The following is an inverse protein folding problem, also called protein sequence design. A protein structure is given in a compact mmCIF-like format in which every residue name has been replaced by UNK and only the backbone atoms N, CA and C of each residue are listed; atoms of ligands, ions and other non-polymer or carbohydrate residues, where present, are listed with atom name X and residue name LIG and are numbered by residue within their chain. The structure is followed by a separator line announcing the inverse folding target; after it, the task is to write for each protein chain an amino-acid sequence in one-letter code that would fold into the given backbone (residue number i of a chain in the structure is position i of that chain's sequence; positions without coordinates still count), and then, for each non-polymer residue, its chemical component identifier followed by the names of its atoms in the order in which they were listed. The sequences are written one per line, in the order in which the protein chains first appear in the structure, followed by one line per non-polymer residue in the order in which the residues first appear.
data_IF_765745441982
#
_entry.id   IF_765745441982
#
_cell.length_a   1.000
_cell.length_b   1.000
_cell.length_c   1.000
_cell.angle_alpha   90.00
_cell.angle_beta   90.00
_cell.angle_gamma   90.00
#
_symmetry.space_group_name_H-M   'P 1'
#
loop_
_entity.id
_entity.type
_entity.pdbx_description
1 polymer ?
#
# COMPACT_ATOMS: atom_id res chain seq x y z
N UNK A 1 17.40 5.98 -34.60
CA UNK A 1 16.31 6.49 -33.86
C UNK A 1 16.68 7.58 -32.41
N UNK A 2 15.84 8.66 -33.00
CA UNK A 2 16.25 9.73 -31.50
C UNK A 2 15.17 9.30 -30.44
N UNK A 3 15.69 8.93 -29.59
CA UNK A 3 13.75 8.72 -28.16
C UNK A 3 13.40 9.98 -28.13
N UNK A 4 12.10 10.09 -28.05
CA UNK A 4 11.49 11.32 -28.01
C UNK A 4 11.79 11.72 -26.29
N UNK A 5 12.53 13.35 -26.33
CA UNK A 5 12.34 13.47 -25.25
C UNK A 5 11.50 14.05 -24.79
N UNK A 6 10.74 13.27 -23.69
CA UNK A 6 9.93 13.16 -22.68
C UNK A 6 9.29 15.39 -22.09
N UNK A 7 8.45 15.92 -23.00
CA UNK A 7 8.08 17.15 -22.44
C UNK A 7 7.63 16.64 -21.10
N UNK A 8 7.78 17.58 -19.95
CA UNK A 8 7.02 17.76 -18.72
C UNK A 8 5.62 17.93 -18.95
N UNK A 9 4.95 16.97 -17.89
CA UNK A 9 4.08 17.14 -17.70
C UNK A 9 2.43 19.01 -17.74
N UNK A 10 2.17 18.81 -18.76
CA UNK A 10 1.81 20.55 -19.01
C UNK A 10 0.93 21.04 -17.44
N UNK A 11 0.50 20.19 -16.97
CA UNK A 11 -0.76 20.11 -15.84
C UNK A 11 -0.47 19.45 -14.68
N UNK A 12 0.56 19.97 -14.38
CA UNK A 12 1.66 19.35 -12.73
C UNK A 12 1.54 20.77 -12.29
N UNK A 13 0.71 20.86 -10.50
CA UNK A 13 0.49 21.52 -9.77
C UNK A 13 0.77 20.79 -8.41
N UNK A 14 2.30 21.55 -8.09
CA UNK A 14 2.38 20.51 -6.99
C UNK A 14 1.99 20.78 -5.33
N UNK A 15 1.75 22.06 -5.68
CA UNK A 15 0.89 23.43 -4.37
C UNK A 15 -0.50 22.47 -4.32
N UNK A 16 -1.23 22.40 -5.33
CA UNK A 16 -2.58 21.63 -5.71
C UNK A 16 -2.49 20.39 -5.02
N UNK A 17 -1.55 19.21 -5.17
CA UNK A 17 -1.87 17.71 -4.64
C UNK A 17 -1.38 17.72 -3.72
N UNK A 18 -0.69 18.71 -2.88
CA UNK A 18 0.15 18.67 -1.52
C UNK A 18 -1.21 19.44 -0.56
N UNK A 19 -2.00 20.34 -1.12
CA UNK A 19 -2.88 20.65 -0.33
C UNK A 19 -4.10 19.72 -0.27
N UNK A 20 -4.28 18.71 -1.51
CA UNK A 20 -5.59 17.85 -1.40
C UNK A 20 -5.27 16.72 -0.53
N UNK A 21 -4.05 16.44 -0.23
CA UNK A 21 -2.85 15.48 0.65
C UNK A 21 -3.09 15.38 2.00
N UNK A 22 -2.81 16.66 2.34
CA UNK A 22 -3.39 17.16 3.47
C UNK A 22 -4.31 17.58 4.37
N UNK A 23 -5.41 17.69 3.12
CA UNK A 23 -6.83 17.87 3.49
C UNK A 23 -7.06 16.21 3.81
N UNK A 24 -6.72 15.61 3.45
CA UNK A 24 -7.70 14.21 3.44
C UNK A 24 -6.68 13.73 4.45
N UNK A 25 -5.45 13.99 4.90
CA UNK A 25 -4.79 13.27 5.90
C UNK A 25 -5.87 13.93 7.56
N UNK A 26 -6.03 15.61 6.86
CA UNK A 26 -6.55 16.20 8.50
C UNK A 26 -8.09 14.89 8.50
N UNK A 27 -8.61 15.17 7.42
CA UNK A 27 -10.24 14.31 7.60
C UNK A 27 -10.00 12.84 8.15
N UNK A 28 -9.06 12.12 7.74
CA UNK A 28 -8.41 10.43 8.06
C UNK A 28 -8.31 10.94 9.75
N UNK A 29 -7.88 12.17 10.23
CA UNK A 29 -7.05 11.97 11.38
C UNK A 29 -7.81 11.51 12.47
N UNK A 30 -8.89 12.16 12.79
CA UNK A 30 -10.46 11.91 13.92
C UNK A 30 -10.44 10.18 13.70
N UNK A 31 -10.44 9.77 12.52
CA UNK A 31 -10.70 8.29 12.82
C UNK A 31 -9.16 7.25 13.40
N UNK A 32 -8.23 7.53 12.33
CA UNK A 32 -6.83 7.00 12.91
C UNK A 32 -6.52 7.30 14.37
N UNK A 33 -6.67 8.39 14.84
CA UNK A 33 -6.41 8.81 16.40
C UNK A 33 -7.37 8.15 17.44
N UNK A 34 -8.34 7.15 16.73
CA UNK A 34 -8.93 6.73 18.03
C UNK A 34 -7.73 5.17 18.59
N UNK A 35 -8.33 5.33 20.26
CA UNK A 35 -8.31 4.36 20.56
C UNK A 35 -8.47 2.79 20.28
N UNK A 36 -9.45 2.80 19.51
CA UNK A 36 -9.78 1.44 18.98
C UNK A 36 -9.35 1.08 17.38
N UNK A 37 -8.39 2.10 17.36
CA UNK A 37 -7.89 1.76 15.20
C UNK A 37 -6.48 0.74 15.78
N UNK A 38 -6.32 -0.22 15.20
CA UNK A 38 -5.43 -0.94 14.80
C UNK A 38 -4.40 -0.75 13.69
N UNK A 39 -5.27 -0.45 12.71
CA UNK A 39 -4.55 -0.04 11.39
C UNK A 39 -5.08 1.22 10.64
N UNK A 40 -4.83 1.97 9.66
CA UNK A 40 -4.97 2.83 8.61
C UNK A 40 -4.04 3.24 7.53
N UNK A 41 -4.83 3.10 6.10
CA UNK A 41 -4.37 3.57 5.37
C UNK A 41 -4.68 4.60 4.82
N UNK A 42 -4.08 5.18 3.39
CA UNK A 42 -4.21 6.79 2.82
C UNK A 42 -6.29 7.26 3.04
N UNK A 43 -7.03 6.26 2.79
CA UNK A 43 -8.15 5.66 2.61
C UNK A 43 -9.55 5.10 3.69
N UNK A 44 -8.62 4.37 4.18
CA UNK A 44 -9.14 3.16 4.96
C UNK A 44 -8.55 2.71 6.67
N UNK A 45 -9.22 2.71 7.70
CA UNK A 45 -8.83 2.13 8.85
C UNK A 45 -9.70 1.01 9.17
N UNK A 46 -9.36 0.01 9.70
CA UNK A 46 -9.46 -0.93 10.65
C UNK A 46 -9.41 -0.67 12.38
N UNK A 47 -10.72 -0.89 13.16
CA UNK A 47 -11.34 -0.64 13.95
C UNK A 47 -12.08 -1.21 14.60
N UNK A 48 -11.79 -1.55 15.75
CA UNK A 48 -12.45 -2.85 16.90
C UNK A 48 -14.36 -2.13 17.09
N UNK A 49 -14.67 -1.09 17.47
CA UNK A 49 -15.97 -0.17 17.34
C UNK A 49 -16.62 0.18 16.05
N UNK A 50 -17.48 -0.24 15.26
CA UNK A 50 -18.21 0.59 14.91
C UNK A 50 -18.36 1.80 14.62
N UNK A 51 -18.22 2.32 13.53
CA UNK A 51 -18.83 4.08 13.23
C UNK A 51 -19.67 4.17 13.42
N UNK A 52 -20.28 5.42 13.75
CA UNK A 52 -21.67 5.65 13.81
C UNK A 52 -22.05 5.80 12.05
N UNK A 53 -23.32 4.98 12.20
CA UNK A 53 -24.23 5.23 10.99
C UNK A 53 -24.40 6.67 10.12
N UNK A 54 -24.19 7.62 10.39
CA UNK A 54 -23.92 8.92 9.92
C UNK A 54 -22.81 9.32 8.80
N UNK A 55 -21.89 8.50 8.97
CA UNK A 55 -20.41 8.44 8.78
C UNK A 55 -20.09 7.32 7.53
N UNK A 56 -21.15 6.23 7.59
CA UNK A 56 -20.92 5.38 6.81
C UNK A 56 -21.75 5.15 5.56
N UNK A 57 -21.56 5.12 4.27
CA UNK A 57 -22.34 5.08 3.46
C UNK A 57 -21.55 4.41 2.21
N UNK A 58 -21.97 3.32 1.20
CA UNK A 58 -21.62 2.53 0.79
C UNK A 58 -21.73 3.37 -1.08
N UNK A 59 -22.40 4.59 -0.75
CA UNK A 59 -23.08 5.20 -2.26
C UNK A 59 -22.41 6.76 -2.31
N UNK A 60 -22.53 7.39 -0.56
CA UNK A 60 -22.03 8.64 -0.64
C UNK A 60 -21.01 9.67 -0.52
N UNK A 61 -20.17 10.08 -1.25
CA UNK A 61 -18.98 11.06 -1.66
C UNK A 61 -18.51 11.31 0.09
N UNK A 62 -17.56 11.08 0.46
CA UNK A 62 -16.79 11.73 1.74
C UNK A 62 -17.58 10.27 2.45
N UNK A 63 -17.99 10.06 2.47
CA UNK A 63 -18.54 8.96 3.66
C UNK A 63 -17.98 7.59 3.67
N UNK A 64 -17.50 6.87 4.92
CA UNK A 64 -16.66 5.90 4.62
C UNK A 64 -17.74 4.80 4.41
N UNK A 65 -16.88 3.70 3.64
CA UNK A 65 -18.17 2.11 3.21
C UNK A 65 -17.29 1.24 3.83
N UNK A 66 -18.25 0.77 4.55
CA UNK A 66 -18.38 -0.62 5.49
C UNK A 66 -18.04 -1.55 4.44
N UNK A 67 -16.39 -2.64 4.59
CA UNK A 67 -16.22 -3.29 3.11
C UNK A 67 -15.82 -4.80 3.90
N UNK A 68 -15.51 -5.03 5.57
CA UNK A 68 -15.18 -5.87 5.85
C UNK A 68 -15.69 -6.47 7.32
N UNK A 69 -16.06 -7.88 8.04
CA UNK A 69 -15.93 -8.19 9.50
C UNK A 69 -14.79 -8.92 9.37
N UNK A 70 -13.84 -8.97 10.18
CA UNK A 70 -12.25 -9.23 10.54
C UNK A 70 -12.56 -10.04 11.92
N UNK A 71 -12.13 -11.44 11.59
CA UNK A 71 -12.21 -12.21 13.22
C UNK A 71 -11.09 -11.91 13.38
N UNK A 72 -9.48 -12.17 12.59
CA UNK A 72 -8.45 -11.87 12.73
C UNK A 72 -7.40 -11.08 11.88
N UNK A 73 -6.95 -10.26 12.58
CA UNK A 73 -6.03 -9.34 11.55
C UNK A 73 -4.54 -9.47 12.18
N UNK A 74 -3.40 -9.71 10.93
CA UNK A 74 -2.07 -9.01 11.47
C UNK A 74 -1.64 -8.50 10.52
N UNK A 75 -0.76 -7.70 11.25
CA UNK A 75 -0.47 -6.03 10.73
C UNK A 75 0.84 -6.09 10.89
N UNK A 76 1.83 -6.16 9.96
CA UNK A 76 3.40 -6.28 10.16
C UNK A 76 3.64 -4.71 10.28
N UNK A 77 3.99 -3.98 11.15
CA UNK A 77 4.37 -2.77 11.48
C UNK A 77 5.30 -2.26 10.44
N UNK A 78 6.39 -3.08 10.55
CA UNK A 78 7.70 -2.52 9.42
C UNK A 78 7.90 -3.19 8.23
N UNK A 79 6.31 -3.15 7.70
CA UNK A 79 6.19 -3.07 6.25
C UNK A 79 4.86 -2.89 5.71
N UNK A 80 5.38 -1.04 5.53
CA UNK A 80 3.98 -0.82 4.49
C UNK A 80 2.98 -1.35 3.77
N UNK A 81 1.71 -1.35 4.03
CA UNK A 81 1.04 -2.19 3.32
C UNK A 81 0.93 -4.18 3.28
N UNK A 82 1.56 -4.34 4.25
CA UNK A 82 1.66 -5.76 4.73
C UNK A 82 0.60 -6.44 5.61
N UNK A 83 -0.49 -6.80 5.50
CA UNK A 83 -1.27 -7.33 6.05
C UNK A 83 -1.77 -8.63 5.72
N UNK A 84 -2.92 -9.28 6.54
CA UNK A 84 -3.43 -10.86 6.66
C UNK A 84 -4.58 -10.49 7.09
N UNK A 85 -5.67 -10.75 6.22
CA UNK A 85 -7.40 -10.50 7.47
C UNK A 85 -8.06 -11.67 6.51
N UNK A 86 -8.25 -12.71 8.49
CA UNK A 86 -8.93 -13.09 8.45
C UNK A 86 -10.47 -12.93 8.25
N UNK A 87 -11.47 -13.31 7.53
CA UNK A 87 -12.47 -12.41 7.52
C UNK A 87 -13.94 -13.70 8.29
N UNK A 88 -15.19 -13.14 9.33
CA UNK A 88 -16.29 -13.95 9.56
C UNK A 88 -16.40 -15.09 8.50
N UNK A 89 -16.81 -14.24 7.29
CA UNK A 89 -16.84 -15.51 6.21
C UNK A 89 -15.51 -16.80 5.69
N UNK A 90 -14.98 -16.86 6.73
CA UNK A 90 -13.66 -17.89 6.29
C UNK A 90 -13.17 -17.27 4.90
N UNK A 91 -13.08 -16.75 4.65
CA UNK A 91 -11.92 -16.03 3.49
C UNK A 91 -10.91 -15.16 4.47
N UNK A 92 -9.56 -15.67 3.17
CA UNK A 92 -8.32 -14.94 3.43
C UNK A 92 -7.94 -14.14 2.73
N UNK A 93 -7.58 -12.71 3.37
CA UNK A 93 -7.17 -11.51 2.44
C UNK A 93 -5.53 -11.12 2.83
N UNK A 94 -4.86 -11.50 1.26
CA UNK A 94 -3.66 -11.21 2.21
C UNK A 94 -2.88 -9.76 1.22
N UNK A 95 -2.43 -9.16 1.58
CA UNK A 95 -1.54 -8.00 0.90
C UNK A 95 -0.39 -7.58 1.31
N UNK A 96 0.36 -7.37 0.27
CA UNK A 96 2.15 -7.32 0.71
C UNK A 96 2.48 -6.98 -0.57
N UNK A 97 3.31 -5.69 -0.21
CA UNK A 97 3.84 -4.84 -1.00
C UNK A 97 5.07 -5.35 -1.80
N UNK A 98 5.83 -5.44 -2.66
CA UNK A 98 6.75 -5.81 -3.13
C UNK A 98 6.83 -7.23 -4.29
N UNK A 99 7.82 -7.59 -4.90
CA UNK A 99 8.04 -8.70 -5.84
C UNK A 99 7.98 -10.18 -4.62
N UNK A 100 7.84 -9.89 -3.85
CA UNK A 100 7.72 -11.57 -3.33
C UNK A 100 6.03 -11.64 -2.96
N UNK A 101 5.10 -10.61 -3.16
CA UNK A 101 3.89 -11.21 -2.38
C UNK A 101 3.25 -12.93 -3.21
N UNK A 102 3.76 -13.21 -3.88
CA UNK A 102 3.31 -14.33 -4.26
C UNK A 102 3.71 -15.30 -3.41
N UNK A 103 4.68 -15.28 -2.33
CA UNK A 103 4.89 -15.94 -1.39
C UNK A 103 4.89 -15.95 -0.26
N UNK A 104 3.94 -14.70 -0.02
CA UNK A 104 3.64 -14.64 1.35
C UNK A 104 2.45 -15.51 1.66
N UNK A 105 2.26 -16.34 2.33
CA UNK A 105 0.70 -16.78 2.61
C UNK A 105 0.52 -16.37 4.79
N UNK A 106 -0.17 -17.01 5.14
CA UNK A 106 -0.85 -16.14 6.15
C UNK A 106 -0.12 -17.07 7.39
N UNK A 107 0.07 -18.24 7.26
CA UNK A 107 0.92 -19.05 7.86
C UNK A 107 2.71 -18.26 8.11
N UNK A 108 2.66 -17.70 6.94
CA UNK A 108 4.54 -17.04 6.85
C UNK A 108 4.17 -15.22 7.79
N UNK A 109 3.15 -14.98 7.83
CA UNK A 109 2.17 -13.63 9.00
C UNK A 109 2.77 -14.06 10.40
N UNK A 110 1.65 -15.27 10.49
CA UNK A 110 1.55 -15.53 11.77
C UNK A 110 3.21 -16.67 12.37
N UNK A 111 4.24 -16.72 11.16
CA UNK A 111 5.90 -17.00 11.52
C UNK A 111 6.36 -15.59 11.80
N UNK A 112 6.21 -14.39 11.17
CA UNK A 112 6.93 -13.18 11.47
C UNK A 112 6.58 -12.72 12.58
N UNK A 113 5.15 -12.84 12.89
CA UNK A 113 5.02 -12.12 14.21
C UNK A 113 5.61 -13.02 15.63
N UNK A 114 5.99 -14.13 15.32
CA UNK A 114 6.77 -14.87 16.52
C UNK A 114 7.87 -14.99 16.88
N UNK A 115 8.49 -14.47 15.56
CA UNK A 115 10.16 -13.96 15.07
C UNK A 115 10.43 -12.82 14.04
N UNK A 116 10.33 -11.64 14.21
CA UNK A 116 10.73 -10.43 13.56
C UNK A 116 11.79 -10.42 12.73
N UNK A 117 12.99 -10.99 13.03
CA UNK A 117 13.63 -11.47 12.71
C UNK A 117 14.03 -12.56 11.20
N UNK A 118 12.58 -13.11 11.24
CA UNK A 118 12.69 -14.66 10.13
C UNK A 118 12.46 -13.47 8.92
N UNK A 119 13.97 -14.53 8.31
CA UNK A 119 13.98 -14.25 6.56
C UNK A 119 14.28 -14.87 5.44
N UNK A 120 13.46 -15.43 4.62
CA UNK A 120 13.50 -16.10 3.90
C UNK A 120 13.95 -15.62 2.18
N UNK A 121 14.69 -16.56 1.84
CA UNK A 121 15.02 -16.03 0.34
C UNK A 121 14.00 -16.46 -0.65
N UNK A 122 13.45 -15.99 -1.54
CA UNK A 122 12.56 -16.73 -2.59
C UNK A 122 13.52 -16.22 -3.93
N UNK A 123 13.48 -17.00 -4.99
CA UNK A 123 13.86 -16.77 -6.32
C UNK A 123 12.40 -15.90 -6.92
N UNK A 124 12.87 -14.31 -7.58
CA UNK A 124 11.81 -13.81 -8.56
C UNK A 124 12.02 -14.17 -9.78
N UNK A 125 11.82 -14.20 -10.81
CA UNK A 125 11.78 -13.81 -12.24
C UNK A 125 10.55 -12.54 -12.18
N UNK A 126 12.20 -11.59 -12.31
CA UNK A 126 11.80 -10.03 -13.20
C UNK A 126 11.44 -9.97 -14.76
N UNK A 127 10.29 -9.67 -15.12
CA UNK A 127 10.47 -9.83 -16.41
C UNK A 127 11.24 -8.64 -17.68
N UNK A 128 11.10 -7.49 -16.32
CA UNK A 128 11.26 -6.22 -16.85
C UNK A 128 13.34 -5.57 -16.39
N UNK A 129 13.74 -6.78 -17.45
CA UNK A 129 14.87 -6.23 -17.48
C UNK A 129 15.58 -5.18 -18.27
N UNK A 130 15.72 -3.79 -17.95
CA UNK A 130 15.74 -2.56 -18.77
C UNK A 130 17.18 -2.98 -19.15
N UNK A 131 17.60 -3.67 -20.28
CA UNK A 131 19.21 -3.41 -21.15
C UNK A 131 19.56 -1.67 -21.30
N UNK A 132 20.12 -1.11 -20.93
CA UNK A 132 20.85 -0.25 -21.01
C UNK A 132 22.36 -0.19 -22.22
N UNK A 133 21.97 -0.59 -23.27
CA UNK A 133 23.30 -0.31 -23.74
C UNK A 133 23.41 0.84 -23.78
N UNK A 134 24.46 0.92 -23.25
CA UNK A 134 25.84 2.47 -23.11
C UNK A 134 26.05 2.93 -24.16
N UNK A 135 25.54 4.47 -24.90
CA UNK A 135 26.66 4.59 -25.81
C UNK A 135 27.83 4.45 -25.92
N UNK A 136 28.68 3.94 -26.81
CA UNK A 136 29.80 4.18 -27.25
C UNK A 136 30.56 5.23 -27.03
N UNK A 137 31.40 5.78 -26.04
CA UNK A 137 31.29 7.17 -26.01
C UNK A 137 32.43 7.53 -27.63
N UNK A 138 32.37 8.47 -28.11
CA UNK A 138 32.72 8.38 -29.73
C UNK A 138 34.11 8.91 -29.15
N UNK A 139 35.36 8.24 -30.08
CA UNK A 139 36.67 8.24 -29.75
C UNK A 139 36.80 9.40 -29.83
N UNK A 140 37.90 10.02 -28.89
CA UNK A 140 38.94 11.27 -29.35
C UNK A 140 39.32 11.26 -30.50
N UNK A 141 38.84 12.44 -31.38
CA UNK A 141 39.52 12.81 -32.39
C UNK A 141 40.44 13.60 -31.96
N UNK A 142 42.19 13.55 -32.48
CA UNK A 142 42.76 13.93 -32.33
C UNK A 142 43.39 14.94 -33.85
#
# INVERSE_FOLDING_TARGET
MIAPTREPPRYSAVHLSASITAYARIVMHPHVARNDSFYSDTDSIIIREPLPKDLVSPTELGLLKFEYKIKKGIFLALAPKSYALHLENETLILRHKGPAKAHVTFRWFERQLQDLNLTKEVTIHNPFRIIWTGHPKSGNKG
#
